data_IF_023430569821
#
_entry.id   IF_023430569821
#
_cell.length_a   1.000
_cell.length_b   1.000
_cell.length_c   1.000
_cell.angle_alpha   90.00
_cell.angle_beta   90.00
_cell.angle_gamma   90.00
#
_symmetry.space_group_name_H-M   'P 1'
#
loop_
_entity.id
_entity.type
_entity.pdbx_description
1 polymer ?
#
# COMPACT_ATOMS: atom_id res chain seq x y z
N UNK A 1 -16.58 -33.12 74.97
CA UNK A 1 -15.53 -33.02 73.83
C UNK A 1 -15.71 -33.48 72.48
N UNK A 2 -15.54 -34.09 72.07
CA UNK A 2 -15.59 -35.38 71.17
C UNK A 2 -17.02 -34.90 70.16
N UNK A 3 -18.12 -34.54 70.28
CA UNK A 3 -19.18 -34.13 69.52
C UNK A 3 -18.81 -32.32 69.19
N UNK A 4 -18.55 -31.77 69.94
CA UNK A 4 -17.60 -30.20 69.31
C UNK A 4 -16.81 -30.31 67.97
N UNK A 5 -15.68 -31.65 68.35
CA UNK A 5 -14.92 -31.52 67.50
C UNK A 5 -15.56 -32.30 65.52
N UNK A 6 -16.58 -32.37 66.11
CA UNK A 6 -17.20 -33.54 64.82
C UNK A 6 -17.99 -32.26 64.10
N UNK A 7 -18.34 -31.08 65.10
CA UNK A 7 -18.91 -30.33 64.21
C UNK A 7 -18.63 -29.14 63.77
N UNK A 8 -17.02 -29.62 64.10
CA UNK A 8 -16.01 -28.07 63.74
C UNK A 8 -15.67 -28.84 62.33
N UNK A 9 -15.10 -29.78 62.20
CA UNK A 9 -15.43 -30.42 60.51
C UNK A 9 -15.72 -30.52 59.93
N UNK A 10 -16.82 -30.75 59.88
CA UNK A 10 -18.29 -30.65 59.07
C UNK A 10 -18.39 -29.21 58.23
N UNK A 11 -18.53 -28.09 59.36
CA UNK A 11 -18.38 -26.73 59.15
C UNK A 11 -17.15 -26.53 58.22
N UNK A 12 -15.97 -26.94 58.60
CA UNK A 12 -14.99 -26.76 57.13
C UNK A 12 -14.67 -27.41 56.32
N UNK A 13 -15.67 -28.73 55.82
CA UNK A 13 -15.85 -28.88 54.95
C UNK A 13 -16.75 -28.47 54.20
N UNK A 14 -17.67 -27.86 54.22
CA UNK A 14 -19.04 -27.14 53.96
C UNK A 14 -18.42 -26.03 53.28
N UNK A 15 -17.19 -25.17 54.24
CA UNK A 15 -16.70 -23.59 53.52
C UNK A 15 -15.56 -24.01 52.37
N UNK A 16 -15.17 -25.43 52.49
CA UNK A 16 -13.91 -25.96 51.53
C UNK A 16 -14.76 -26.20 50.15
N UNK A 17 -16.37 -26.60 49.92
CA UNK A 17 -17.28 -26.58 48.91
C UNK A 17 -17.85 -25.57 48.16
N UNK A 18 -17.78 -24.38 49.12
CA UNK A 18 -18.54 -23.05 48.35
C UNK A 18 -17.37 -22.70 47.36
N UNK A 19 -15.84 -22.10 47.87
CA UNK A 19 -14.61 -21.57 47.62
C UNK A 19 -14.27 -22.54 46.16
N UNK A 20 -15.01 -23.91 45.85
CA UNK A 20 -14.67 -24.34 44.32
C UNK A 20 -15.83 -23.92 43.50
N UNK A 21 -16.91 -23.08 43.04
CA UNK A 21 -17.65 -23.01 42.77
C UNK A 21 -17.76 -21.13 41.78
N UNK A 22 -16.28 -20.86 42.23
CA UNK A 22 -16.05 -19.37 41.74
C UNK A 22 -14.89 -19.86 40.93
N UNK A 23 -14.77 -20.47 40.21
CA UNK A 23 -13.69 -20.73 39.30
C UNK A 23 -13.99 -21.36 38.25
N UNK A 24 -13.79 -20.44 36.96
CA UNK A 24 -13.79 -20.36 35.53
C UNK A 24 -15.05 -19.91 35.00
N UNK A 25 -15.83 -18.58 34.82
CA UNK A 25 -15.45 -17.62 34.32
C UNK A 25 -14.39 -17.10 33.76
N UNK A 26 -13.94 -17.65 32.61
CA UNK A 26 -12.62 -17.46 31.50
C UNK A 26 -13.52 -15.97 30.85
N UNK A 27 -13.69 -14.85 31.40
CA UNK A 27 -13.99 -13.62 31.11
C UNK A 27 -12.50 -14.10 30.01
N UNK A 28 -12.59 -14.05 28.46
CA UNK A 28 -11.75 -13.66 27.64
C UNK A 28 -12.21 -12.15 27.80
N UNK A 29 -11.40 -11.40 28.29
CA UNK A 29 -11.09 -9.98 28.60
C UNK A 29 -10.22 -9.85 27.00
N UNK A 30 -11.79 -9.51 26.03
CA UNK A 30 -11.59 -9.17 24.70
C UNK A 30 -10.23 -8.05 24.54
N UNK A 31 -9.46 -8.24 24.32
CA UNK A 31 -8.28 -7.61 24.01
C UNK A 31 -8.27 -6.41 23.53
N UNK A 32 -8.35 -5.14 23.46
CA UNK A 32 -8.41 -3.87 23.38
C UNK A 32 -7.70 -3.68 22.30
N UNK A 33 -8.82 -3.40 20.97
CA UNK A 33 -8.12 -3.54 19.46
C UNK A 33 -7.39 -2.70 19.71
N UNK A 34 -5.70 -2.70 18.74
CA UNK A 34 -5.21 -1.40 18.97
C UNK A 34 -5.46 -0.22 17.73
N UNK A 35 -6.00 0.49 17.84
CA UNK A 35 -6.70 1.59 17.10
C UNK A 35 -5.71 2.63 16.40
N UNK A 36 -4.51 2.24 16.25
CA UNK A 36 -3.25 2.94 16.17
C UNK A 36 -2.52 1.96 14.59
N UNK A 37 -2.61 2.37 13.40
CA UNK A 37 -2.05 1.99 12.11
C UNK A 37 -1.14 2.95 11.99
N UNK A 38 0.50 1.93 11.82
CA UNK A 38 1.82 2.64 11.63
C UNK A 38 1.45 2.04 9.83
N UNK A 39 1.42 3.43 9.28
CA UNK A 39 1.14 3.31 7.72
C UNK A 39 1.94 4.20 6.67
N UNK A 40 2.84 2.78 5.63
CA UNK A 40 4.02 3.37 4.97
C UNK A 40 3.20 3.48 3.55
N UNK A 41 3.34 4.59 2.81
CA UNK A 41 3.02 5.15 1.58
C UNK A 41 3.62 5.99 0.70
N UNK A 42 3.68 5.92 -0.96
CA UNK A 42 4.39 6.20 -1.39
C UNK A 42 4.77 7.75 -1.76
N UNK A 43 5.35 8.70 -1.64
CA UNK A 43 5.31 10.14 -2.44
C UNK A 43 4.91 10.01 -4.32
N UNK A 44 3.29 9.55 -4.48
CA UNK A 44 2.32 9.13 -5.73
C UNK A 44 1.04 9.71 -5.27
N UNK A 45 0.89 9.66 -6.85
CA UNK A 45 -0.97 10.04 -6.71
C UNK A 45 -1.45 8.69 -6.20
N UNK A 46 -1.09 7.63 -6.09
CA UNK A 46 -2.19 6.58 -5.37
C UNK A 46 -2.42 6.85 -3.97
N UNK A 47 -1.53 7.60 -3.47
CA UNK A 47 -1.29 7.99 -2.03
C UNK A 47 -2.64 9.47 -1.81
N UNK A 48 -3.18 9.88 -3.02
CA UNK A 48 -4.17 10.82 -2.31
C UNK A 48 -5.38 11.03 -1.97
N UNK A 49 -5.79 9.49 -1.79
CA UNK A 49 -7.22 8.86 -0.83
C UNK A 49 -6.47 8.95 0.84
N UNK A 50 -5.42 8.34 0.53
CA UNK A 50 -5.12 8.43 2.11
C UNK A 50 -4.38 9.65 2.88
N UNK A 51 -4.15 10.78 1.74
CA UNK A 51 -3.46 11.82 2.76
C UNK A 51 -5.02 13.05 2.86
N UNK A 52 -5.67 12.93 1.62
CA UNK A 52 -7.05 13.10 2.13
C UNK A 52 -7.93 13.21 3.08
N UNK A 53 -8.16 12.00 3.61
CA UNK A 53 -8.73 10.93 4.48
C UNK A 53 -7.97 11.82 6.12
N UNK A 54 -6.72 11.64 6.25
CA UNK A 54 -6.08 12.03 6.95
C UNK A 54 -6.29 13.90 7.73
N UNK A 55 -6.21 14.36 6.27
CA UNK A 55 -6.53 15.75 6.33
C UNK A 55 -7.30 16.28 7.09
N UNK A 56 -8.90 15.48 6.43
CA UNK A 56 -10.01 16.12 7.08
C UNK A 56 -10.59 15.04 8.08
N UNK A 57 -9.77 14.52 8.91
CA UNK A 57 -10.21 13.91 10.59
C UNK A 57 -11.17 12.52 9.88
N UNK A 58 -10.71 12.10 8.58
CA UNK A 58 -12.07 10.89 8.08
C UNK A 58 -11.41 9.42 9.27
N UNK A 59 -10.20 9.70 9.06
CA UNK A 59 -9.70 8.51 10.08
C UNK A 59 -9.97 8.19 11.77
N UNK A 60 -10.12 9.75 12.12
CA UNK A 60 -10.55 10.15 14.06
C UNK A 60 -11.77 9.97 13.51
N UNK A 61 -12.48 10.15 12.82
CA UNK A 61 -14.09 10.06 13.17
C UNK A 61 -14.75 8.41 12.77
N UNK A 62 -13.86 7.68 12.38
CA UNK A 62 -14.03 5.76 12.05
C UNK A 62 -12.98 5.19 13.43
N UNK A 63 -12.63 6.38 14.27
CA UNK A 63 -11.89 5.50 15.62
C UNK A 63 -10.15 4.82 15.49
N UNK A 64 -9.94 5.50 14.22
CA UNK A 64 -8.37 5.01 13.58
C UNK A 64 -7.42 6.42 13.90
N UNK A 65 -6.17 5.66 14.44
CA UNK A 65 -5.33 6.84 14.48
C UNK A 65 -4.10 6.36 13.68
N UNK A 66 -3.88 7.34 12.72
CA UNK A 66 -2.89 6.93 11.66
C UNK A 66 -1.32 7.13 11.91
N UNK A 67 -0.68 6.63 12.04
CA UNK A 67 0.75 7.21 12.08
C UNK A 67 1.41 6.50 10.49
N UNK A 68 1.67 8.17 9.92
CA UNK A 68 1.70 7.66 8.52
C UNK A 68 3.49 7.84 7.62
N UNK A 69 3.68 7.30 7.47
CA UNK A 69 5.37 7.59 6.66
C UNK A 69 5.23 7.42 5.08
N UNK A 70 5.59 9.36 4.73
CA UNK A 70 5.94 8.85 2.93
C UNK A 70 7.28 8.78 2.97
N UNK A 71 7.22 7.82 2.11
CA UNK A 71 8.52 7.26 1.31
C UNK A 71 8.79 7.72 -0.24
N UNK A 72 10.03 7.86 -0.48
CA UNK A 72 10.62 8.19 -1.82
C UNK A 72 11.74 7.24 -2.12
N UNK A 73 11.54 6.23 -1.68
CA UNK A 73 12.12 4.98 -2.04
C UNK A 73 11.34 3.73 -1.68
N UNK A 74 10.74 2.77 -2.56
CA UNK A 74 10.19 1.75 -2.27
C UNK A 74 10.74 0.02 -1.43
N UNK A 75 12.19 0.27 -1.86
CA UNK A 75 12.90 -0.81 -1.26
C UNK A 75 12.93 -0.32 0.04
N UNK A 76 13.07 1.07 0.41
CA UNK A 76 13.14 1.26 1.99
C UNK A 76 11.98 0.49 2.87
N UNK A 77 10.72 1.20 1.97
CA UNK A 77 9.33 1.12 2.57
C UNK A 77 8.77 -0.09 2.71
N UNK A 78 9.61 -1.23 1.95
CA UNK A 78 9.24 -2.33 1.97
C UNK A 78 10.19 -3.45 3.13
N UNK A 79 11.17 -3.21 3.73
CA UNK A 79 12.20 -3.44 4.38
C UNK A 79 11.60 -3.13 5.66
N UNK A 80 10.61 -1.73 5.69
CA UNK A 80 10.10 -1.24 6.89
C UNK A 80 8.74 -2.59 7.86
N UNK A 81 8.21 -2.88 6.30
CA UNK A 81 6.84 -3.73 6.80
C UNK A 81 7.83 -4.80 7.19
N UNK A 82 8.96 -5.52 6.50
CA UNK A 82 9.36 -6.68 6.83
C UNK A 82 9.76 -7.04 8.05
N UNK A 83 10.36 -5.45 8.34
CA UNK A 83 10.76 -5.38 9.97
C UNK A 83 9.97 -5.00 11.01
N UNK A 84 8.78 -5.18 10.31
CA UNK A 84 7.82 -5.16 11.80
C UNK A 84 7.35 -3.89 12.14
N UNK A 85 8.32 -2.68 11.35
CA UNK A 85 7.88 -1.19 11.45
C UNK A 85 6.88 -0.91 11.11
N UNK A 86 6.32 -1.53 10.18
CA UNK A 86 4.79 -1.16 10.36
C UNK A 86 4.16 -2.10 10.10
N UNK A 87 2.30 -1.84 10.77
CA UNK A 87 1.43 -2.83 10.03
C UNK A 87 0.64 -2.78 9.10
N UNK A 88 0.83 -1.55 8.27
CA UNK A 88 0.57 -1.84 6.83
C UNK A 88 1.21 -0.90 6.25
N UNK A 89 1.27 -1.39 4.50
CA UNK A 89 2.09 -0.72 3.31
C UNK A 89 1.20 -0.65 2.16
N UNK A 90 1.17 0.49 1.69
CA UNK A 90 1.56 1.13 0.08
C UNK A 90 2.23 0.12 -0.66
N UNK A 91 2.21 -1.82 -1.05
CA UNK A 91 3.47 -1.60 -2.08
C UNK A 91 3.00 -1.94 -3.73
N UNK A 92 3.84 -2.00 -4.25
CA UNK A 92 3.82 -3.24 -5.59
C UNK A 92 3.38 -4.39 -5.36
N UNK A 93 2.40 -5.01 -6.43
CA UNK A 93 1.96 -6.59 -6.34
C UNK A 93 3.19 -7.25 -5.95
N UNK A 94 4.20 -6.99 -7.33
CA UNK A 94 5.36 -7.06 -7.45
C UNK A 94 6.10 -7.62 -6.78
N UNK A 95 6.77 -6.15 -5.52
CA UNK A 95 7.44 -6.22 -4.44
C UNK A 95 6.46 -7.71 -3.24
N UNK A 96 5.41 -7.45 -3.30
CA UNK A 96 4.24 -7.98 -2.37
C UNK A 96 4.55 -9.52 -2.26
N UNK A 97 4.22 -9.97 -3.30
CA UNK A 97 3.90 -11.12 -3.83
C UNK A 97 5.90 -11.60 -3.35
N UNK A 98 6.70 -11.44 -3.78
CA UNK A 98 7.88 -11.71 -3.21
C UNK A 98 8.29 -12.00 -1.88
N UNK A 99 7.81 -10.27 -0.74
CA UNK A 99 7.72 -10.59 0.53
C UNK A 99 7.38 -11.99 0.88
N UNK A 100 5.76 -12.20 0.55
CA UNK A 100 4.78 -13.38 0.81
C UNK A 100 5.86 -14.01 0.53
N UNK A 101 6.35 -14.83 -0.41
CA UNK A 101 7.70 -15.82 -0.62
C UNK A 101 8.32 -15.89 -0.19
N UNK A 102 9.16 -14.67 0.74
CA UNK A 102 10.18 -14.51 1.77
C UNK A 102 9.81 -14.81 3.29
N UNK A 103 8.58 -15.04 3.28
CA UNK A 103 7.91 -15.25 4.91
C UNK A 103 7.04 -14.30 5.20
N UNK A 104 6.67 -12.80 4.25
CA UNK A 104 6.09 -12.04 4.79
C UNK A 104 4.76 -12.57 4.95
N UNK A 105 3.75 -12.40 6.87
CA UNK A 105 2.75 -12.61 6.31
C UNK A 105 2.04 -11.60 6.41
N UNK A 106 0.97 -11.38 4.88
CA UNK A 106 0.13 -9.85 5.17
C UNK A 106 -0.64 -10.29 3.58
N UNK A 107 -1.52 -9.39 3.55
CA UNK A 107 -2.74 -9.87 2.81
C UNK A 107 -3.19 -8.40 1.81
N UNK A 108 -3.84 -8.40 0.58
CA UNK A 108 -3.79 -7.09 -0.04
C UNK A 108 -5.49 -6.70 0.43
N UNK A 109 -5.68 -5.56 1.17
CA UNK A 109 -7.45 -5.40 1.39
C UNK A 109 -7.81 -4.35 0.71
N UNK A 110 -6.68 -3.73 -0.16
CA UNK A 110 -7.37 -2.87 -1.80
C UNK A 110 -6.40 -2.86 -2.34
N UNK A 111 -6.84 -2.45 -3.95
CA UNK A 111 -5.64 -1.88 -4.86
C UNK A 111 -6.07 -0.30 -4.37
N UNK A 112 -4.91 0.39 -4.65
CA UNK A 112 -4.20 1.92 -5.12
C UNK A 112 -4.90 1.78 -6.87
N UNK A 113 -5.11 3.25 -6.79
CA UNK A 113 -4.79 3.39 -8.51
C UNK A 113 -4.26 4.58 -8.19
N UNK A 114 -2.94 4.33 -9.16
CA UNK A 114 -1.50 5.20 -9.73
C UNK A 114 -1.62 5.67 -10.83
N UNK A 115 -0.79 6.90 -11.42
CA UNK A 115 -0.31 6.84 -12.80
C UNK A 115 0.76 7.32 -12.70
N UNK A 116 1.35 6.17 -13.85
CA UNK A 116 2.80 6.53 -14.02
C UNK A 116 3.38 6.63 -15.71
N UNK A 117 3.56 7.76 -15.92
CA UNK A 117 3.84 8.57 -17.23
C UNK A 117 5.03 7.92 -17.66
N UNK A 118 5.28 7.72 -18.43
CA UNK A 118 6.77 7.97 -19.61
C UNK A 118 7.34 9.53 -19.33
N UNK A 119 8.85 9.91 -18.85
CA UNK A 119 9.55 10.90 -18.71
C UNK A 119 10.33 11.26 -19.28
N UNK A 120 10.69 11.64 -20.58
CA UNK A 120 11.52 11.75 -21.88
C UNK A 120 12.78 12.47 -21.34
N UNK A 121 14.16 11.98 -21.78
CA UNK A 121 15.37 13.16 -21.17
C UNK A 121 15.26 14.39 -22.52
N UNK A 122 16.11 15.24 -21.62
CA UNK A 122 15.84 16.82 -22.30
C UNK A 122 16.00 16.81 -23.95
N UNK A 123 17.11 16.15 -23.94
CA UNK A 123 17.59 15.78 -25.41
C UNK A 123 17.34 14.80 -26.25
N UNK A 124 16.11 14.21 -25.70
CA UNK A 124 15.43 12.60 -26.17
C UNK A 124 15.22 12.72 -27.79
N UNK A 125 15.52 12.11 -28.74
CA UNK A 125 15.39 11.83 -30.23
C UNK A 125 14.86 10.53 -30.24
N UNK A 126 13.34 10.14 -31.14
CA UNK A 126 12.78 9.22 -31.47
C UNK A 126 13.81 8.19 -32.09
N UNK A 127 14.15 7.16 -31.50
CA UNK A 127 14.88 5.68 -32.05
C UNK A 127 14.38 4.30 -31.41
N UNK A 128 14.93 3.28 -31.78
CA UNK A 128 14.48 1.99 -31.53
C UNK A 128 14.97 1.39 -30.21
N UNK A 129 16.36 1.89 -30.17
CA UNK A 129 17.48 1.35 -28.77
C UNK A 129 17.04 2.47 -27.61
N UNK A 130 16.72 2.50 -26.67
CA UNK A 130 16.67 3.30 -25.83
C UNK A 130 16.96 2.44 -24.18
N UNK A 131 17.77 3.65 -23.66
CA UNK A 131 18.16 3.33 -21.77
C UNK A 131 16.87 3.78 -21.03
N UNK A 132 16.12 2.61 -20.36
CA UNK A 132 15.11 3.14 -19.76
C UNK A 132 15.20 3.03 -17.85
N UNK A 133 15.48 4.12 -17.66
CA UNK A 133 15.24 4.22 -15.72
C UNK A 133 14.40 3.56 -14.91
N UNK A 134 14.82 2.66 -14.36
CA UNK A 134 13.53 1.68 -13.52
C UNK A 134 14.01 1.25 -12.03
N UNK A 135 13.16 0.59 -11.73
CA UNK A 135 13.52 -0.03 -10.41
C UNK A 135 13.43 -1.74 -10.41
N UNK A 136 13.70 -2.41 -10.39
CA UNK A 136 13.74 -3.79 -10.94
C UNK A 136 12.16 -4.69 -10.68
N UNK A 137 12.69 -4.67 -9.14
CA UNK A 137 11.28 -5.49 -8.53
C UNK A 137 10.35 -4.47 -8.25
N UNK A 138 9.51 -4.28 -9.37
CA UNK A 138 8.39 -2.89 -8.78
C UNK A 138 7.42 -2.67 -10.11
N UNK A 139 6.37 -2.12 -9.45
CA UNK A 139 5.31 -1.72 -10.77
C UNK A 139 5.70 -0.86 -12.21
N UNK A 140 6.93 -0.47 -11.89
CA UNK A 140 7.11 1.01 -13.00
C UNK A 140 8.26 -0.11 -13.80
N UNK A 141 8.45 -1.28 -13.62
CA UNK A 141 9.85 -2.09 -14.46
C UNK A 141 8.14 -2.89 -14.87
N UNK A 142 7.33 -3.56 -14.61
CA UNK A 142 6.32 -4.34 -15.29
C UNK A 142 5.63 -3.51 -16.09
N UNK A 143 4.96 -1.78 -15.95
CA UNK A 143 4.37 -0.90 -16.76
C UNK A 143 5.66 -0.28 -17.32
N UNK A 144 6.59 -0.66 -17.86
CA UNK A 144 7.67 -0.33 -18.86
C UNK A 144 7.44 -1.23 -19.33
N UNK A 145 7.71 -2.74 -19.32
CA UNK A 145 7.34 -3.65 -20.47
C UNK A 145 6.09 -3.88 -21.39
N UNK A 146 5.07 -2.94 -20.82
CA UNK A 146 3.52 -2.65 -21.19
C UNK A 146 3.49 -1.72 -21.99
N UNK A 147 4.14 -0.82 -21.84
CA UNK A 147 3.86 0.46 -22.26
C UNK A 147 4.90 0.52 -23.50
N UNK A 148 6.18 0.04 -23.78
CA UNK A 148 7.15 0.49 -24.51
C UNK A 148 7.34 -0.61 -25.01
N UNK A 149 6.50 -1.56 -25.79
CA UNK A 149 6.68 -2.53 -26.55
C UNK A 149 7.24 -1.91 -28.08
N UNK A 150 7.46 -1.13 -28.81
CA UNK A 150 7.73 -0.02 -29.89
C UNK A 150 9.25 -0.23 -29.57
N UNK A 151 9.86 -0.42 -28.34
CA UNK A 151 11.19 0.00 -27.96
C UNK A 151 12.02 -1.18 -27.59
N UNK A 152 13.32 -1.22 -28.02
CA UNK A 152 14.41 -2.38 -27.51
C UNK A 152 14.95 -1.48 -26.23
N UNK A 153 14.70 -1.99 -25.02
CA UNK A 153 14.85 -1.61 -23.91
C UNK A 153 16.09 -2.28 -23.14
N UNK A 154 17.15 -0.99 -23.56
CA UNK A 154 18.51 -1.49 -21.67
C UNK A 154 18.09 -0.90 -20.41
N UNK A 155 17.33 -1.34 -19.92
CA UNK A 155 16.74 -1.35 -18.52
C UNK A 155 18.06 -0.79 -17.67
N UNK A 156 18.12 0.31 -17.04
CA UNK A 156 18.75 0.52 -16.08
C UNK A 156 18.15 0.93 -14.73
N UNK A 157 18.68 0.25 -13.69
CA UNK A 157 18.08 0.23 -12.36
C UNK A 157 18.93 1.19 -11.26
N UNK A 158 17.73 2.17 -10.93
CA UNK A 158 17.76 3.37 -10.38
C UNK A 158 16.51 3.09 -9.40
N UNK A 159 16.97 3.05 -8.02
CA UNK A 159 15.80 2.65 -6.88
C UNK A 159 15.19 3.94 -6.68
N UNK A 160 16.12 5.00 -6.38
CA UNK A 160 16.01 6.73 -5.80
C UNK A 160 15.04 6.96 -7.08
N UNK A 161 14.15 7.29 -6.97
CA UNK A 161 12.97 8.64 -7.39
C UNK A 161 14.05 9.89 -8.33
N UNK A 162 13.97 10.21 -7.09
CA UNK A 162 14.56 11.89 -7.20
C UNK A 162 16.60 11.20 -8.34
N UNK A 163 17.32 10.37 -8.06
CA UNK A 163 17.91 9.75 -9.26
C UNK A 163 18.38 9.71 -10.74
N UNK A 164 16.69 9.14 -10.50
CA UNK A 164 16.11 8.76 -12.01
C UNK A 164 15.79 10.11 -12.60
N UNK A 165 15.10 10.73 -12.13
CA UNK A 165 15.15 12.20 -12.84
C UNK A 165 15.85 13.11 -12.85
N UNK A 166 17.48 13.07 -11.93
CA UNK A 166 18.66 13.71 -12.77
C UNK A 166 18.96 13.21 -13.49
N UNK A 167 19.28 11.96 -13.72
CA UNK A 167 19.96 11.09 -15.18
C UNK A 167 19.08 11.54 -16.02
N UNK A 168 17.46 11.46 -15.99
CA UNK A 168 17.01 12.21 -17.33
C UNK A 168 17.58 13.27 -17.59
N UNK A 169 17.61 14.85 -16.61
CA UNK A 169 18.05 15.31 -17.11
C UNK A 169 19.39 15.98 -17.64
N UNK A 170 20.54 14.30 -17.17
CA UNK A 170 21.68 14.90 -17.56
C UNK A 170 22.03 13.81 -18.81
N UNK A 171 20.95 13.46 -19.04
CA UNK A 171 21.14 12.53 -20.78
C UNK A 171 22.11 11.18 -20.92
N UNK A 172 21.67 10.77 -19.03
CA UNK A 172 22.01 9.17 -19.09
C UNK A 172 21.57 8.42 -19.56
N UNK A 173 20.22 8.52 -19.13
CA UNK A 173 19.12 7.79 -19.61
C UNK A 173 18.01 8.29 -20.63
N UNK A 174 17.35 7.47 -21.79
CA UNK A 174 16.74 8.28 -22.63
C UNK A 174 15.28 8.48 -21.62
N UNK A 175 14.84 7.34 -20.96
CA UNK A 175 13.26 7.66 -20.84
C UNK A 175 13.15 6.75 -19.50
N UNK A 176 12.34 6.95 -18.08
CA UNK A 176 11.92 7.34 -17.04
C UNK A 176 10.83 6.86 -16.92
N UNK A 177 9.95 5.80 -16.52
CA UNK A 177 8.52 5.74 -15.70
C UNK A 177 8.54 6.17 -14.14
N UNK A 178 8.01 7.30 -13.93
CA UNK A 178 8.14 8.20 -12.97
C UNK A 178 6.68 8.15 -12.42
N UNK A 179 6.28 8.19 -10.95
CA UNK A 179 4.95 8.08 -11.07
C UNK A 179 4.60 9.48 -10.93
N UNK A 180 3.26 10.53 -11.30
CA UNK A 180 2.28 11.20 -10.17
C UNK A 180 2.62 11.84 -9.21
N UNK A 181 2.69 12.92 -8.33
CA UNK A 181 2.94 14.20 -9.45
C UNK A 181 4.73 14.21 -9.84
N UNK A 182 5.37 13.92 -9.82
CA UNK A 182 7.01 13.73 -9.87
C UNK A 182 7.13 13.42 -11.42
N UNK A 183 6.47 13.10 -12.26
CA UNK A 183 6.28 13.02 -13.60
C UNK A 183 6.17 14.55 -14.03
N UNK A 184 5.05 15.31 -13.31
CA UNK A 184 4.76 16.62 -13.42
C UNK A 184 5.49 17.27 -13.41
N UNK A 185 6.48 17.43 -12.22
CA UNK A 185 7.40 18.34 -11.44
C UNK A 185 8.57 18.20 -12.95
N UNK A 186 9.07 17.15 -13.77
CA UNK A 186 9.66 16.79 -14.39
C UNK A 186 9.45 17.44 -16.05
N UNK A 187 8.02 17.60 -16.31
CA UNK A 187 7.81 18.94 -17.23
C UNK A 187 7.67 19.56 -16.55
N UNK A 188 7.43 20.10 -15.44
CA UNK A 188 7.42 21.54 -15.42
C UNK A 188 9.27 22.31 -15.63
N UNK A 189 10.08 21.35 -15.33
CA UNK A 189 11.38 21.42 -15.26
C UNK A 189 11.96 21.63 -16.96
N UNK A 190 11.22 21.45 -17.48
CA UNK A 190 10.80 21.22 -18.82
C UNK A 190 11.36 20.16 -19.96
N UNK A 191 11.28 19.02 -19.21
CA UNK A 191 11.26 17.16 -19.50
C UNK A 191 9.81 16.97 -20.44
N UNK A 192 9.94 16.22 -21.67
CA UNK A 192 8.28 15.83 -22.05
C UNK A 192 7.90 14.30 -21.12
N UNK A 193 6.52 14.59 -20.79
CA UNK A 193 5.97 13.68 -20.57
C UNK A 193 4.84 12.84 -21.32
N UNK A 194 4.91 11.59 -21.51
CA UNK A 194 3.92 11.04 -22.29
C UNK A 194 3.53 9.63 -21.32
N UNK A 195 1.67 9.90 -21.35
CA UNK A 195 1.27 8.94 -20.76
C UNK A 195 0.20 7.98 -21.43
N UNK A 196 0.27 7.12 -20.50
CA UNK A 196 0.41 5.39 -21.31
C UNK A 196 -0.60 5.03 -20.47
N UNK A 197 -1.71 4.10 -21.14
CA UNK A 197 -2.22 3.46 -20.31
C UNK A 197 -3.78 3.80 -20.33
N UNK A 198 -4.95 3.29 -19.93
CA UNK A 198 -5.94 3.62 -19.70
C UNK A 198 -5.99 4.15 -18.05
N UNK A 199 -6.13 5.74 -17.61
CA UNK A 199 -6.74 5.69 -16.13
C UNK A 199 -7.81 4.86 -15.20
N UNK A 200 -8.44 4.17 -16.32
CA UNK A 200 -9.45 3.05 -15.54
C UNK A 200 -8.59 1.71 -15.09
N UNK A 201 -7.78 1.57 -15.73
CA UNK A 201 -7.30 -0.21 -15.29
C UNK A 201 -6.67 -0.05 -14.20
N UNK A 202 -6.58 -1.25 -13.64
CA UNK A 202 -5.91 -1.66 -12.41
C UNK A 202 -4.35 -1.49 -12.47
N UNK A 203 -3.79 -0.45 -11.11
CA UNK A 203 -2.17 0.14 -11.36
C UNK A 203 -1.84 -1.57 -10.35
N UNK A 204 -0.54 -2.51 -10.61
CA UNK A 204 -0.30 -3.34 -9.70
C UNK A 204 0.19 -2.75 -8.07
N UNK A 205 -0.48 -2.40 -7.87
CA UNK A 205 0.07 -1.47 -6.80
C UNK A 205 -1.67 -1.78 -5.47
N UNK A 206 -1.39 -2.08 -4.13
CA UNK A 206 -2.22 -1.97 -2.73
C UNK A 206 -1.92 -1.79 -1.67
N UNK A 207 -2.94 -1.51 -1.20
CA UNK A 207 -2.69 -1.37 0.43
C UNK A 207 -2.62 -2.53 0.90
N UNK A 208 -1.87 -3.02 1.88
CA UNK A 208 -1.60 -4.69 2.77
C UNK A 208 -1.32 -4.56 3.82
N UNK A 209 -1.62 -5.44 4.46
CA UNK A 209 -1.86 -5.09 6.23
C UNK A 209 -1.11 -6.38 6.64
N UNK A 210 -0.54 -6.34 7.33
CA UNK A 210 -0.39 -7.84 8.52
C UNK A 210 -1.17 -8.86 8.65
N UNK A 211 -1.06 -10.21 8.81
CA UNK A 211 -1.93 -11.06 8.99
C UNK A 211 -2.95 -10.96 10.54
N UNK A 212 -1.52 -10.47 11.30
CA UNK A 212 -1.39 -10.25 12.78
C UNK A 212 -2.45 -9.44 13.07
N UNK A 213 -2.03 -7.82 12.10
CA UNK A 213 -2.67 -7.00 12.59
C UNK A 213 -4.49 -6.65 12.36
N UNK A 214 -4.80 -7.65 11.19
CA UNK A 214 -5.99 -7.62 10.73
C UNK A 214 -6.57 -8.72 11.43
N UNK A 215 -5.79 -9.45 11.86
CA UNK A 215 -6.49 -10.62 13.42
C UNK A 215 -6.81 -10.35 14.48
N UNK A 216 -5.89 -9.16 15.01
CA UNK A 216 -6.34 -8.47 16.33
C UNK A 216 -7.09 -7.43 16.26
N UNK A 217 -6.98 -6.74 14.95
CA UNK A 217 -7.36 -4.89 14.77
C UNK A 217 -8.23 -5.19 13.90
N UNK A 218 -9.73 -5.98 13.36
CA UNK A 218 -10.16 -6.15 12.16
C UNK A 218 -11.10 -4.81 12.08
N UNK A 219 -11.83 -4.36 13.29
CA UNK A 219 -12.46 -2.83 13.45
C UNK A 219 -11.81 -1.84 12.87
N UNK A 220 -10.52 -1.55 13.16
CA UNK A 220 -9.59 -0.62 12.68
C UNK A 220 -8.98 -0.69 11.36
N UNK A 221 -9.17 -1.76 10.77
CA UNK A 221 -9.19 -2.31 9.60
C UNK A 221 -10.03 -2.10 8.66
N UNK A 222 -11.48 -2.42 9.34
CA UNK A 222 -12.38 -1.91 8.51
C UNK A 222 -13.16 -0.25 8.97
N UNK A 223 -12.60 0.43 9.32
CA UNK A 223 -12.67 1.87 10.17
C UNK A 223 -11.63 2.62 8.46
N UNK A 224 -10.42 2.15 8.60
CA UNK A 224 -9.31 2.78 8.10
C UNK A 224 -10.13 2.33 6.70
N UNK A 225 -10.34 1.56 5.76
CA UNK A 225 -10.91 1.56 4.59
C UNK A 225 -12.48 2.08 4.30
N UNK A 226 -13.42 2.68 5.27
CA UNK A 226 -14.60 3.72 5.66
C UNK A 226 -14.12 5.41 5.53
N UNK A 227 -12.63 5.14 6.05
CA UNK A 227 -12.40 6.78 5.97
C UNK A 227 -11.67 6.72 4.46
N UNK A 228 -10.98 5.63 3.61
CA UNK A 228 -10.70 5.80 2.69
C UNK A 228 -11.64 5.84 1.71
N UNK A 229 -12.67 5.10 1.56
CA UNK A 229 -13.78 5.21 0.60
C UNK A 229 -14.67 6.74 0.80
N UNK A 230 -14.74 7.00 1.88
CA UNK A 230 -15.00 8.71 1.74
C UNK A 230 -14.32 9.99 1.12
N UNK A 231 -12.80 9.70 1.27
CA UNK A 231 -11.63 10.56 0.32
C UNK A 231 -11.83 9.74 -1.06
N UNK A 232 -12.42 8.91 -1.13
CA UNK A 232 -12.34 9.00 -2.72
C UNK A 232 -13.58 9.37 -3.23
N UNK A 233 -14.53 9.05 -2.71
CA UNK A 233 -16.19 10.17 -2.83
C UNK A 233 -15.61 11.32 -3.00
N UNK A 234 -14.85 12.28 -2.17
CA UNK A 234 -14.80 13.46 -2.27
C UNK A 234 -13.86 13.71 -3.38
N UNK A 235 -12.99 13.30 -3.97
CA UNK A 235 -12.05 13.08 -5.02
C UNK A 235 -12.45 12.89 -5.97
N UNK A 236 -14.17 12.25 -6.24
CA UNK A 236 -14.67 11.89 -7.56
C UNK A 236 -15.77 12.95 -8.07
N UNK A 237 -16.19 13.47 -6.83
CA UNK A 237 -16.81 14.70 -6.71
C UNK A 237 -16.21 15.92 -6.95
N UNK A 238 -14.82 16.25 -6.58
CA UNK A 238 -13.97 17.02 -6.74
C UNK A 238 -12.37 16.95 -6.98
N UNK A 239 -11.98 16.35 -8.35
CA UNK A 239 -10.44 15.97 -8.04
C UNK A 239 -9.48 16.93 -8.29
N UNK A 240 -9.87 18.63 -7.95
CA UNK A 240 -8.99 19.18 -7.70
C UNK A 240 -8.52 19.23 -5.98
N UNK A 241 -9.51 18.04 -5.65
CA UNK A 241 -8.72 18.41 -3.74
C UNK A 241 -8.07 17.23 -3.99
N UNK A 242 -7.78 16.12 -4.89
CA UNK A 242 -6.65 15.06 -4.57
C UNK A 242 -4.88 15.83 -5.07
N UNK A 243 -4.99 16.87 -6.80
CA UNK A 243 -4.32 17.53 -6.62
C UNK A 243 -3.51 18.55 -5.47
N UNK A 244 -4.43 19.99 -4.83
CA UNK A 244 -3.69 20.35 -3.76
C UNK A 244 -3.76 19.48 -2.24
N UNK A 245 -4.17 18.24 -2.14
CA UNK A 245 -3.83 17.60 -1.19
C UNK A 245 -2.27 17.35 -1.49
N UNK A 246 -1.93 16.07 -2.73
CA UNK A 246 -0.63 15.96 -3.19
C UNK A 246 0.67 16.62 -3.11
N UNK A 247 0.25 18.14 -3.69
CA UNK A 247 1.03 19.52 -3.76
C UNK A 247 1.59 20.04 -2.36
N UNK A 248 0.49 20.15 -1.39
CA UNK A 248 0.97 20.38 -0.27
C UNK A 248 1.77 19.48 0.99
N UNK A 249 0.88 18.05 1.02
CA UNK A 249 1.82 17.13 1.34
C UNK A 249 3.42 16.50 1.00
N UNK A 250 3.17 16.82 -0.40
CA UNK A 250 4.45 15.98 -0.89
C UNK A 250 5.70 17.56 -1.02
N UNK A 251 4.98 18.63 -0.84
CA UNK A 251 5.94 19.97 -0.53
C UNK A 251 6.32 20.14 -1.90
N UNK A 252 4.99 19.86 -2.64
CA UNK A 252 5.47 20.48 -4.26
C UNK A 252 5.49 21.52 -4.88
N UNK A 253 5.92 21.79 -5.92
CA UNK A 253 5.87 23.17 -6.01
C UNK A 253 4.31 23.66 -7.22
N UNK A 254 3.32 24.74 -6.50
CA UNK A 254 2.25 24.92 -7.18
C UNK A 254 2.05 24.90 -8.15
N UNK A 255 2.91 25.08 -9.37
CA UNK A 255 2.73 25.30 -10.71
C UNK A 255 2.74 24.07 -11.47
N UNK A 256 2.66 22.61 -10.67
CA UNK A 256 2.57 21.88 -11.18
C UNK A 256 0.82 21.33 -11.17
N UNK A 257 0.35 22.16 -10.76
CA UNK A 257 -0.95 21.39 -10.27
C UNK A 257 -1.72 21.44 -11.71
N UNK A 258 -1.42 22.10 -12.82
CA UNK A 258 -2.44 22.13 -14.01
C UNK A 258 -1.48 20.83 -15.09
N UNK A 259 -0.63 20.59 -14.44
CA UNK A 259 0.08 19.31 -15.16
C UNK A 259 0.32 17.93 -14.39
N UNK A 260 -0.45 17.93 -13.29
CA UNK A 260 -0.94 16.38 -13.23
C UNK A 260 -2.01 15.80 -13.80
N UNK A 261 -1.96 14.56 -13.83
CA UNK A 261 -2.62 13.54 -14.62
C UNK A 261 -2.57 12.85 -13.34
N UNK A 262 -4.44 12.72 -13.09
CA UNK A 262 -4.82 11.74 -11.53
C UNK A 262 -5.41 10.58 -12.53
N UNK A 263 -5.33 9.17 -11.71
CA UNK A 263 -5.73 8.44 -12.63
C UNK A 263 -7.21 8.29 -12.17
N UNK A 264 -7.94 7.42 -12.17
CA UNK A 264 -9.09 7.99 -11.82
C UNK A 264 -9.49 6.80 -10.81
N UNK A 265 -9.84 7.46 -9.34
CA UNK A 265 -9.43 6.39 -8.21
C UNK A 265 -10.96 5.61 -8.01
N UNK A 266 -10.90 4.60 -7.51
CA UNK A 266 -11.85 3.69 -6.81
C UNK A 266 -12.17 3.45 -5.40
N UNK A 267 -13.37 3.27 -4.83
CA UNK A 267 -13.50 3.24 -3.54
C UNK A 267 -13.31 1.46 -3.70
N UNK A 268 -12.85 0.86 -2.15
CA UNK A 268 -12.10 -0.20 -1.69
C UNK A 268 -12.44 -1.58 -2.66
N UNK A 269 -11.62 -1.81 -3.43
CA UNK A 269 -11.84 -3.14 -4.11
C UNK A 269 -10.79 -4.04 -4.41
N UNK A 270 -10.43 -4.92 -4.80
CA UNK A 270 -9.23 -6.33 -4.78
C UNK A 270 -9.27 -6.40 -6.48
N UNK A 271 -8.11 -7.25 -6.44
CA UNK A 271 -7.82 -7.35 -8.08
C UNK A 271 -8.62 -8.93 -8.27
N UNK A 272 -8.67 -9.29 -8.68
CA UNK A 272 -9.40 -10.67 -9.00
C UNK A 272 -8.07 -11.82 -9.30
N UNK A 273 -8.58 -13.25 -9.47
CA UNK A 273 -7.48 -14.30 -9.50
C UNK A 273 -6.60 -14.09 -10.65
N UNK A 274 -6.75 -13.88 -12.01
CA UNK A 274 -6.37 -13.67 -12.89
C UNK A 274 -5.42 -13.00 -13.06
N UNK A 275 -5.53 -11.80 -12.57
CA UNK A 275 -4.67 -10.43 -12.52
C UNK A 275 -3.70 -10.86 -11.48
N UNK A 276 -4.06 -11.31 -10.37
CA UNK A 276 -2.74 -11.64 -9.30
C UNK A 276 -1.68 -12.46 -10.18
N UNK A 277 -2.32 -13.50 -10.59
CA UNK A 277 -1.71 -15.22 -11.58
C UNK A 277 -0.62 -14.16 -12.98
N UNK A 278 -1.42 -13.17 -13.55
CA UNK A 278 -0.72 -12.12 -14.69
C UNK A 278 0.46 -11.42 -13.84
N UNK A 279 0.50 -10.82 -12.85
CA UNK A 279 1.39 -10.38 -11.74
C UNK A 279 2.53 -11.36 -11.38
N UNK A 280 1.98 -12.35 -11.09
CA UNK A 280 2.97 -13.55 -10.64
C UNK A 280 3.80 -14.72 -11.50
N UNK A 281 2.96 -14.48 -12.82
CA UNK A 281 4.03 -15.05 -13.92
C UNK A 281 4.89 -13.72 -14.33
N UNK A 282 4.39 -12.71 -14.38
CA UNK A 282 5.56 -11.77 -14.58
C UNK A 282 7.00 -11.61 -13.84
N UNK A 283 6.12 -11.98 -12.55
CA UNK A 283 7.24 -11.81 -11.64
C UNK A 283 8.12 -12.78 -11.68
N UNK A 284 8.08 -14.12 -11.88
CA UNK A 284 8.93 -14.93 -12.40
C UNK A 284 9.86 -15.13 -13.08
N UNK A 285 9.00 -14.80 -14.49
CA UNK A 285 10.03 -14.92 -15.66
C UNK A 285 10.75 -13.85 -14.94
N UNK A 286 11.05 -12.48 -14.28
CA UNK A 286 11.79 -11.49 -14.14
C UNK A 286 12.91 -11.98 -13.25
N UNK A 287 12.69 -13.25 -12.09
CA UNK A 287 13.31 -13.61 -11.26
C UNK A 287 14.32 -14.68 -11.38
N UNK A 288 13.24 -15.80 -12.39
CA UNK A 288 13.99 -16.97 -12.56
C UNK A 288 13.65 -18.32 -11.81
N UNK A 289 12.56 -17.81 -10.92
CA UNK A 289 12.00 -18.81 -9.56
C UNK A 289 10.50 -18.77 -9.65
N UNK A 290 9.91 -19.85 -9.37
CA UNK A 290 8.33 -19.63 -8.87
C UNK A 290 7.76 -19.41 -7.55
N UNK A 291 6.89 -18.42 -7.79
CA UNK A 291 6.32 -18.30 -6.66
C UNK A 291 5.41 -19.13 -5.79
N UNK A 292 4.31 -19.71 -6.33
CA UNK A 292 3.27 -20.64 -6.00
C UNK A 292 2.77 -20.21 -4.86
N UNK A 293 1.93 -19.18 -4.71
CA UNK A 293 1.27 -18.19 -3.99
C UNK A 293 -0.42 -18.61 -4.42
N UNK A 294 -1.08 -19.02 -3.45
CA UNK A 294 -2.75 -19.09 -3.67
C UNK A 294 -3.41 -17.93 -3.19
N UNK A 295 -4.00 -17.24 -4.12
CA UNK A 295 -4.87 -16.63 -4.10
C UNK A 295 -5.52 -16.00 -3.08
N UNK A 296 -6.07 -16.80 -1.93
CA UNK A 296 -6.42 -16.48 -0.28
C UNK A 296 -5.57 -16.19 0.22
N UNK A 297 -3.79 -16.80 0.13
CA UNK A 297 -2.97 -16.13 1.20
C UNK A 297 -2.56 -14.86 0.74
N UNK A 298 -2.41 -14.05 -0.28
CA UNK A 298 -2.62 -12.69 -0.98
C UNK A 298 -3.74 -11.85 -0.88
N UNK A 299 -4.56 -12.08 -0.69
CA UNK A 299 -6.02 -11.61 -0.99
C UNK A 299 -6.97 -11.85 0.31
N UNK A 300 -7.53 -10.27 0.41
CA UNK A 300 -8.94 -10.81 1.56
C UNK A 300 -9.99 -9.81 1.01
N UNK A 301 -10.71 -10.12 0.96
CA UNK A 301 -12.59 -9.42 0.38
C UNK A 301 -12.91 -8.77 1.45
N UNK A 302 -12.93 -9.24 2.84
CA UNK A 302 -13.89 -8.66 3.68
C UNK A 302 -14.04 -7.25 3.86
N UNK A 303 -13.60 -6.24 3.07
CA UNK A 303 -13.06 -4.92 3.18
C UNK A 303 -13.78 -4.12 1.68
N UNK A 304 -14.01 -4.70 1.05
CA UNK A 304 -14.36 -4.59 0.02
C UNK A 304 -15.83 -4.10 0.14
N UNK A 305 -15.98 -2.60 -0.81
CA UNK A 305 -16.89 -2.12 -0.59
C UNK A 305 -17.89 -2.23 -1.16
N UNK A 306 -19.41 -2.80 -1.08
CA UNK A 306 -20.74 -3.40 -1.16
C UNK A 306 -21.36 -2.90 -2.44
#
# INVERSE_FOLDING_TARGET
>A
MKKIRKSLLLVAMSLVMIVSLIGCTSNKVAQEENNTIRLGVMSAADSAPILLAAEKGYFEEEGVNLDLEIFTNGATKQSSIQAGELDAAMLSMIQFLNNVKGGLQAKITTTTDGMFPIVLSKDFEEKEDVKVGLMEVSVINYLADQYLTDYNMEKVFINEMPLRMQALMENKIDMAVLPEPLASNAQLKGLEKRVYGDPDDYTPNGIVFTDEFIKNNPNTVSGFHKAYNRAVEDIINNPEEAKDILISKLELDPQIKDLIVLPTYHKTRVPDESYIKEIEDWTEKLQGSELNLNYEDVVIKDYVSK
#
